data_IF_280116476503
#
_entry.id   IF_280116476503
#
_cell.length_a   1.000
_cell.length_b   1.000
_cell.length_c   1.000
_cell.angle_alpha   90.00
_cell.angle_beta   90.00
_cell.angle_gamma   90.00
#
_symmetry.space_group_name_H-M   'P 1'
#
loop_
_entity.id
_entity.type
_entity.pdbx_description
1 polymer ?
#
# COMPACT_ATOMS: atom_id res chain seq x y z
N UNK A 1 4.49 -7.32 -5.65
CA UNK A 1 5.59 -6.86 -6.07
C UNK A 1 5.91 -8.06 -7.24
N UNK A 2 6.18 -7.92 -7.83
CA UNK A 2 6.84 -8.88 -9.18
C UNK A 2 8.43 -9.10 -8.54
N UNK A 3 8.77 -10.81 -8.49
CA UNK A 3 9.77 -11.08 -7.91
C UNK A 3 10.99 -10.80 -8.67
N UNK A 4 10.73 -9.89 -9.69
CA UNK A 4 12.12 -9.80 -10.04
C UNK A 4 13.27 -8.80 -9.85
N UNK A 5 14.64 -9.62 -9.64
CA UNK A 5 15.81 -9.32 -9.28
C UNK A 5 15.78 -7.62 -9.46
N UNK A 6 15.19 -6.46 -8.81
CA UNK A 6 15.11 -5.11 -9.04
C UNK A 6 16.81 -4.30 -9.03
N UNK A 7 17.47 -4.61 -9.55
CA UNK A 7 18.89 -3.86 -10.00
C UNK A 7 18.91 -2.07 -9.81
N UNK A 8 19.01 -1.52 -8.81
CA UNK A 8 19.31 0.04 -8.79
C UNK A 8 20.37 0.85 -8.83
N UNK A 9 21.09 1.83 -9.45
CA UNK A 9 22.12 2.78 -9.01
C UNK A 9 22.21 3.02 -8.13
N UNK A 10 21.01 3.34 -7.38
CA UNK A 10 20.34 4.34 -6.20
C UNK A 10 20.83 3.17 -5.06
N UNK A 11 21.79 3.29 -4.31
CA UNK A 11 21.93 2.70 -3.14
C UNK A 11 20.39 2.35 -2.46
N UNK A 12 20.11 4.17 -2.14
CA UNK A 12 18.92 4.40 -1.10
C UNK A 12 17.69 3.70 -1.66
N UNK A 13 17.51 3.52 -2.86
CA UNK A 13 16.38 2.93 -3.66
C UNK A 13 16.42 1.33 -2.92
N UNK A 14 17.89 0.84 -3.07
CA UNK A 14 17.63 -0.51 -2.73
C UNK A 14 17.42 -0.84 -0.88
N UNK A 15 18.14 0.56 0.28
CA UNK A 15 17.62 0.13 1.03
C UNK A 15 16.26 0.48 1.46
N UNK A 16 15.53 1.00 0.97
CA UNK A 16 14.29 1.38 0.88
C UNK A 16 13.32 0.42 0.82
N UNK A 17 14.04 -0.25 -0.08
CA UNK A 17 13.19 -1.57 -0.75
C UNK A 17 13.26 -2.56 0.31
N UNK A 18 14.42 -2.76 0.84
CA UNK A 18 14.70 -3.84 1.88
C UNK A 18 14.14 -3.39 2.87
N UNK A 19 13.85 -2.10 3.41
CA UNK A 19 12.77 -1.79 4.29
C UNK A 19 11.27 -2.25 4.12
N UNK A 20 11.00 -2.01 2.95
CA UNK A 20 9.58 -1.80 2.46
C UNK A 20 9.25 -3.62 2.93
N UNK A 21 10.38 -4.45 2.44
CA UNK A 21 10.10 -5.80 2.05
C UNK A 21 9.62 -6.39 3.46
N UNK A 22 11.05 -5.56 4.20
CA UNK A 22 10.97 -6.60 5.79
C UNK A 22 9.79 -5.90 6.75
N UNK A 23 9.10 -5.09 6.22
CA UNK A 23 8.39 -4.63 6.99
C UNK A 23 6.74 -4.68 6.67
N UNK A 24 6.68 -4.90 5.24
CA UNK A 24 5.03 -4.74 5.06
C UNK A 24 5.23 -5.96 3.54
N UNK A 25 5.92 -6.45 3.30
CA UNK A 25 5.93 -7.78 2.05
C UNK A 25 5.14 -7.31 0.89
N UNK A 26 3.72 -7.70 0.82
CA UNK A 26 2.69 -7.32 -0.36
C UNK A 26 1.72 -6.43 -0.18
N UNK A 27 1.98 -5.85 1.36
CA UNK A 27 0.66 -5.09 1.91
C UNK A 27 1.03 -3.77 1.34
N UNK A 28 -0.20 -3.05 1.59
CA UNK A 28 -0.05 -1.40 0.87
C UNK A 28 0.70 -0.81 2.45
N UNK A 29 1.23 0.36 1.84
CA UNK A 29 1.79 0.99 2.86
C UNK A 29 1.59 2.41 2.84
N UNK A 30 1.99 3.54 3.88
CA UNK A 30 2.02 5.03 3.36
C UNK A 30 2.85 5.35 3.71
N UNK A 31 3.37 6.50 3.29
CA UNK A 31 4.56 7.51 3.86
C UNK A 31 5.16 7.73 5.41
N UNK A 32 3.69 8.02 6.18
CA UNK A 32 4.06 7.98 7.42
C UNK A 32 4.40 7.18 8.26
N UNK A 33 4.32 5.51 7.63
CA UNK A 33 4.67 4.57 8.23
C UNK A 33 6.29 4.50 7.83
N UNK A 34 6.78 4.73 6.98
CA UNK A 34 8.09 4.76 6.43
C UNK A 34 8.87 5.94 7.53
N UNK A 35 7.91 7.10 7.94
CA UNK A 35 8.25 7.75 9.29
C UNK A 35 8.38 7.72 10.28
N UNK A 36 7.66 6.78 10.60
CA UNK A 36 7.68 6.20 11.89
C UNK A 36 9.27 5.07 12.35
N UNK A 37 9.58 4.71 11.24
CA UNK A 37 10.07 3.38 10.45
C UNK A 37 12.02 4.24 11.01
N UNK A 38 11.58 5.36 11.17
CA UNK A 38 13.22 6.12 11.05
C UNK A 38 13.95 6.59 9.69
N UNK A 39 12.76 6.56 8.44
CA UNK A 39 13.31 6.42 7.35
C UNK A 39 13.24 8.01 6.85
N UNK A 40 14.18 8.63 6.65
CA UNK A 40 14.58 10.15 6.29
C UNK A 40 14.68 10.32 4.97
N UNK A 41 14.65 11.03 3.99
CA UNK A 41 15.02 12.05 2.75
C UNK A 41 14.72 10.72 1.56
N UNK A 42 13.71 10.04 1.81
CA UNK A 42 13.61 8.79 1.43
C UNK A 42 12.74 9.38 0.05
N UNK A 43 12.49 10.01 -0.30
CA UNK A 43 11.00 10.50 -1.34
C UNK A 43 11.52 10.59 -2.70
N UNK A 44 13.17 10.87 -2.78
CA UNK A 44 13.21 10.25 -4.20
C UNK A 44 14.01 9.00 -4.74
N UNK A 45 13.80 8.38 -3.69
CA UNK A 45 14.41 6.74 -3.16
C UNK A 45 13.06 5.72 -3.72
N UNK A 46 11.57 6.50 -3.08
CA UNK A 46 10.60 6.38 -3.14
C UNK A 46 9.94 6.33 -4.60
N UNK A 47 10.54 7.57 -5.64
CA UNK A 47 9.85 8.05 -6.97
C UNK A 47 11.17 6.95 -7.33
N UNK A 48 11.98 6.72 -7.17
CA UNK A 48 12.84 5.95 -8.30
C UNK A 48 12.10 4.26 -8.60
N UNK A 49 11.53 3.98 -6.85
CA UNK A 49 11.02 2.82 -6.92
C UNK A 49 9.33 2.72 -7.79
N UNK A 50 8.87 4.12 -7.58
CA UNK A 50 7.64 3.79 -8.31
C UNK A 50 7.24 3.99 -9.92
N UNK A 51 8.53 4.60 -10.52
CA UNK A 51 8.78 5.29 -11.92
C UNK A 51 9.41 3.93 -12.66
N UNK A 52 10.10 2.80 -12.01
CA UNK A 52 10.49 1.48 -12.44
C UNK A 52 9.66 0.26 -12.18
N UNK A 53 8.35 0.74 -11.78
CA UNK A 53 7.13 -0.56 -11.81
C UNK A 53 7.26 -1.26 -10.73
N UNK A 54 8.64 -1.29 -9.52
CA UNK A 54 8.84 -1.88 -8.63
C UNK A 54 7.36 -2.06 -7.24
N UNK A 55 7.20 -0.68 -6.84
CA UNK A 55 6.17 -0.57 -6.01
C UNK A 55 5.10 0.65 -7.17
N UNK A 56 3.72 0.14 -6.74
CA UNK A 56 2.66 0.63 -7.79
C UNK A 56 2.19 2.04 -6.46
N UNK A 57 2.02 3.19 -7.08
CA UNK A 57 1.73 4.29 -5.88
C UNK A 57 -0.08 4.99 -6.43
N UNK A 58 -0.94 4.49 -5.30
CA UNK A 58 -2.25 4.71 -5.27
C UNK A 58 -2.66 6.16 -4.32
N UNK A 59 -2.90 6.85 -5.34
CA UNK A 59 -3.00 8.40 -5.07
C UNK A 59 -4.72 8.36 -4.61
N UNK A 60 -4.93 9.29 -3.48
CA UNK A 60 -5.85 9.36 -3.64
C UNK A 60 -7.67 9.66 -4.66
N UNK A 61 -8.34 9.23 -4.74
CA UNK A 61 -9.30 9.13 -5.63
C UNK A 61 -10.66 9.93 -5.41
N UNK A 62 -10.26 11.15 -6.58
CA UNK A 62 -11.66 12.20 -6.19
C UNK A 62 -12.84 11.91 -7.15
N UNK A 63 -13.97 12.38 -6.79
CA UNK A 63 -14.57 12.25 -8.04
C UNK A 63 -14.86 14.25 -8.37
N UNK A 64 -15.97 14.56 -9.08
CA UNK A 64 -16.16 15.83 -9.36
C UNK A 64 -16.46 16.76 -8.22
N UNK A 65 -15.96 18.15 -8.70
CA UNK A 65 -15.27 19.46 -7.95
C UNK A 65 -17.27 19.81 -7.18
N UNK A 66 -17.19 19.64 -5.84
CA UNK A 66 -18.44 19.90 -5.60
C UNK A 66 -19.56 18.72 -5.70
N UNK A 67 -19.33 17.23 -5.94
CA UNK A 67 -19.73 16.34 -5.71
C UNK A 67 -19.47 15.53 -4.05
N UNK A 68 -20.41 14.64 -3.39
CA UNK A 68 -20.47 14.06 -2.00
C UNK A 68 -20.63 12.54 -2.51
N UNK A 69 -19.42 12.21 -1.55
CA UNK A 69 -19.50 10.34 -1.66
C UNK A 69 -19.77 9.88 -0.34
N UNK A 70 -19.83 8.65 -0.67
CA UNK A 70 -20.23 7.85 0.81
C UNK A 70 -19.79 5.94 0.42
N UNK A 71 -19.17 5.71 1.46
CA UNK A 71 -18.83 4.51 1.65
C UNK A 71 -19.00 3.47 2.67
N UNK A 72 -19.65 2.53 2.05
CA UNK A 72 -19.64 0.90 3.40
C UNK A 72 -18.92 0.00 2.46
N UNK A 73 -18.10 -0.52 3.61
CA UNK A 73 -17.51 -1.85 3.77
C UNK A 73 -17.67 -2.90 4.83
N UNK A 74 -17.75 -4.08 3.73
CA UNK A 74 -17.71 -5.61 4.65
C UNK A 74 -16.75 -6.35 4.02
N UNK A 75 -15.74 -7.53 4.98
CA UNK A 75 -15.24 -8.13 4.55
C UNK A 75 -16.20 -9.57 4.39
N UNK A 76 -16.45 -10.66 3.63
CA UNK A 76 -17.34 -11.62 3.80
C UNK A 76 -16.49 -12.76 3.49
N UNK A 77 -16.76 -13.67 3.82
CA UNK A 77 -16.31 -15.34 3.70
C UNK A 77 -17.07 -16.16 3.02
N UNK A 78 -17.17 -16.70 2.11
CA UNK A 78 -17.72 -17.46 1.23
C UNK A 78 -17.30 -19.02 2.00
N UNK A 79 -17.93 -19.35 2.60
CA UNK A 79 -17.04 -20.83 3.06
C UNK A 79 -18.04 -21.63 2.36
N UNK A 80 -17.30 -23.33 2.37
CA UNK A 80 -18.44 -24.39 1.70
C UNK A 80 -20.04 -24.79 2.29
N UNK A 81 -19.92 -24.00 3.63
CA UNK A 81 -21.41 -24.47 4.14
C UNK A 81 -22.37 -22.68 3.92
N UNK A 82 -21.93 -21.67 3.96
CA UNK A 82 -22.31 -20.55 4.37
C UNK A 82 -21.57 -19.35 4.01
N UNK A 83 -22.51 -18.31 3.41
CA UNK A 83 -21.90 -16.83 3.06
C UNK A 83 -21.88 -16.35 4.60
N UNK A 84 -20.66 -15.68 5.40
CA UNK A 84 -20.28 -15.27 6.62
C UNK A 84 -20.09 -13.72 6.17
N UNK A 85 -20.43 -13.03 6.51
CA UNK A 85 -19.97 -11.36 7.11
C UNK A 85 -19.01 -11.46 8.23
N UNK A 86 -17.80 -11.28 7.95
CA UNK A 86 -17.05 -11.76 9.26
C UNK A 86 -16.49 -10.52 10.26
N UNK A 87 -16.92 -9.13 9.32
CA UNK A 87 -17.01 -8.19 9.88
C UNK A 87 -17.96 -7.03 10.14
N UNK A 88 -19.52 -7.94 10.24
CA UNK A 88 -20.58 -7.22 10.70
C UNK A 88 -20.61 -7.41 12.65
N UNK A 89 -21.07 -5.51 12.53
CA UNK A 89 -20.98 -5.22 14.13
C UNK A 89 -22.52 -5.15 14.11
N UNK A 90 -22.42 -4.29 15.42
CA UNK A 90 -24.02 -3.49 16.09
C UNK A 90 -24.24 -2.57 15.05
N UNK A 91 -23.12 -1.39 14.79
CA UNK A 91 -23.45 -0.63 14.24
C UNK A 91 -23.38 -0.68 13.00
N UNK A 92 -23.02 -1.25 12.13
CA UNK A 92 -23.12 -1.03 10.23
C UNK A 92 -22.57 -2.63 9.45
#
# INVERSE_FOLDING_TARGET
MKYCSYFSRLAKSKQLLNVINKNFGTLAFCRRWLDRLGQEKYLLALKSLVDNNVIDAYPPLCDIKGSYTAQYEHTILLRPTCKEVISRGNDY
#
